data_IF_222988430525
#
_entry.id   IF_222988430525
#
_cell.length_a   1.000
_cell.length_b   1.000
_cell.length_c   1.000
_cell.angle_alpha   90.00
_cell.angle_beta   90.00
_cell.angle_gamma   90.00
#
_symmetry.space_group_name_H-M   'P 1'
#
loop_
_entity.id
_entity.type
_entity.pdbx_description
1 polymer ?
#
# COMPACT_ATOMS: atom_id res chain seq x y z
N UNK A 1 8.46 3.42 -3.44
CA UNK A 1 7.03 2.31 -3.80
C UNK A 1 7.38 1.33 -4.61
N UNK A 2 8.62 0.98 -4.55
CA UNK A 2 8.96 0.00 -5.78
C UNK A 2 9.74 -1.39 -5.56
N UNK A 3 9.40 -1.97 -4.29
CA UNK A 3 9.63 -3.22 -3.71
C UNK A 3 8.69 -3.94 -2.81
N UNK A 4 8.22 -5.48 -3.46
CA UNK A 4 7.86 -6.17 -2.85
C UNK A 4 6.86 -6.26 -1.95
N UNK A 5 5.56 -6.23 -1.89
CA UNK A 5 5.10 -6.47 -0.34
C UNK A 5 3.70 -7.75 -0.37
N UNK A 6 4.43 -8.50 0.02
CA UNK A 6 3.43 -10.01 -0.25
C UNK A 6 2.19 -10.33 0.40
N UNK A 7 2.51 -9.70 2.09
CA UNK A 7 1.84 -9.16 3.22
C UNK A 7 0.62 -9.09 2.99
N UNK A 8 -0.01 -8.01 1.97
CA UNK A 8 -1.16 -7.47 1.86
C UNK A 8 -2.34 -8.64 0.90
N UNK A 9 -1.24 -9.21 -0.08
CA UNK A 9 -2.07 -9.83 -1.40
C UNK A 9 -2.15 -11.23 -0.80
N UNK A 10 -1.48 -11.53 0.21
CA UNK A 10 -2.23 -12.93 0.94
C UNK A 10 -3.04 -12.73 1.52
N UNK A 11 -3.55 -11.57 2.24
CA UNK A 11 -4.58 -11.27 2.97
C UNK A 11 -5.33 -10.45 1.84
N UNK A 12 -5.66 -11.09 0.57
CA UNK A 12 -6.66 -10.71 -0.56
C UNK A 12 -6.72 -9.62 -0.18
N UNK A 13 -5.83 -8.64 -0.03
CA UNK A 13 -5.94 -7.05 -0.40
C UNK A 13 -6.05 -6.97 -2.33
N UNK A 14 -7.16 -6.06 -2.52
CA UNK A 14 -6.38 -5.28 -4.12
C UNK A 14 -5.75 -4.67 -4.47
N UNK A 15 -5.46 -3.40 -3.62
CA UNK A 15 -4.33 -2.79 -3.81
C UNK A 15 -3.20 -2.77 -3.36
N UNK A 16 -2.22 -2.51 -4.20
CA UNK A 16 -0.98 -2.45 -3.45
C UNK A 16 -0.98 -1.52 -1.90
N UNK A 17 0.01 -2.41 -0.98
CA UNK A 17 0.01 -1.68 0.25
C UNK A 17 -0.24 0.13 0.60
N UNK A 18 0.37 0.88 -0.25
CA UNK A 18 0.61 2.36 -0.33
C UNK A 18 -0.73 2.82 -0.33
N UNK A 19 -1.33 2.10 -1.31
CA UNK A 19 -2.61 2.06 -2.26
C UNK A 19 -3.67 1.72 -1.70
N UNK A 20 -3.79 1.22 -0.22
CA UNK A 20 -4.72 0.53 0.04
C UNK A 20 -5.52 1.28 1.36
N UNK A 21 -6.68 1.43 1.27
CA UNK A 21 -7.68 2.67 1.87
C UNK A 21 -7.59 2.47 3.62
N UNK A 22 -7.85 3.27 4.15
CA UNK A 22 -8.14 4.21 4.95
C UNK A 22 -9.76 5.02 5.47
N UNK A 23 -10.68 4.37 5.30
CA UNK A 23 -11.74 5.23 5.36
C UNK A 23 -11.52 6.02 3.80
N UNK A 24 -11.75 5.17 3.23
CA UNK A 24 -11.54 5.85 1.25
C UNK A 24 -10.66 6.67 0.95
N UNK A 25 -9.36 6.85 2.01
CA UNK A 25 -8.31 7.74 1.22
C UNK A 25 -6.88 6.34 1.53
N UNK A 26 -6.16 6.19 0.82
CA UNK A 26 -5.09 5.17 0.48
C UNK A 26 -3.75 6.11 1.65
N UNK A 27 -3.06 5.19 1.79
CA UNK A 27 -2.15 4.95 2.82
C UNK A 27 -1.24 6.04 2.76
N UNK A 28 -0.53 6.06 1.35
CA UNK A 28 -0.15 7.45 1.06
C UNK A 28 -0.55 8.73 1.18
N UNK A 29 -1.57 8.85 1.02
CA UNK A 29 -2.45 10.30 1.55
C UNK A 29 -2.15 10.30 2.64
N UNK A 30 -2.42 9.71 3.40
CA UNK A 30 -2.64 9.66 5.02
C UNK A 30 -1.23 10.33 5.35
N UNK A 31 -0.51 10.28 4.77
CA UNK A 31 1.31 10.69 5.34
C UNK A 31 1.35 11.65 4.84
N UNK A 32 1.01 11.80 3.36
CA UNK A 32 1.22 13.01 3.09
C UNK A 32 0.63 14.37 3.62
N UNK A 33 -0.49 13.92 4.12
CA UNK A 33 -1.35 14.83 4.63
C UNK A 33 -0.67 15.49 6.20
N UNK A 34 -0.13 14.40 6.42
CA UNK A 34 0.42 14.87 8.23
C UNK A 34 1.90 15.26 7.58
N UNK A 35 2.48 15.29 6.32
CA UNK A 35 3.57 16.14 5.92
C UNK A 35 3.83 17.23 5.88
N UNK A 36 4.46 18.34 7.00
CA UNK A 36 4.74 20.07 7.18
C UNK A 36 5.32 20.39 6.41
N UNK A 37 5.13 20.10 5.05
CA UNK A 37 5.99 20.84 3.97
C UNK A 37 5.91 22.66 4.17
N UNK A 38 6.69 22.88 3.36
CA UNK A 38 6.95 24.65 3.19
C UNK A 38 6.62 24.65 1.55
N UNK A 39 6.50 25.71 1.09
CA UNK A 39 6.24 25.73 -0.71
C UNK A 39 7.72 25.81 -1.08
N UNK A 40 9.25 25.49 -0.56
CA UNK A 40 9.59 25.71 -1.59
C UNK A 40 10.54 24.06 -1.27
N UNK A 41 9.46 22.98 -0.68
CA UNK A 41 10.01 21.98 -0.41
C UNK A 41 9.44 20.95 -1.62
N UNK A 42 10.31 20.00 -1.77
CA UNK A 42 9.63 19.31 -2.92
C UNK A 42 9.64 17.61 -2.99
N UNK A 43 8.37 16.82 -2.90
CA UNK A 43 8.19 15.10 -2.70
C UNK A 43 8.88 14.91 -3.70
N UNK A 44 9.31 13.83 -3.66
CA UNK A 44 9.80 12.96 -5.17
C UNK A 44 9.29 11.57 -4.52
N UNK A 45 8.74 11.19 -5.25
CA UNK A 45 8.14 9.66 -4.91
C UNK A 45 8.45 8.59 -5.82
N UNK A 46 9.64 7.65 -5.73
CA UNK A 46 9.29 6.58 -6.52
C UNK A 46 8.07 5.54 -6.95
N UNK A 47 7.72 5.86 -8.08
CA UNK A 47 6.59 4.45 -8.24
C UNK A 47 6.64 3.41 -9.68
N UNK A 48 6.35 2.55 -9.17
CA UNK A 48 6.41 1.46 -10.27
C UNK A 48 5.89 1.79 -11.41
N UNK A 49 5.87 1.42 -12.92
CA UNK A 49 5.52 2.03 -13.92
C UNK A 49 3.87 1.05 -13.78
N UNK A 50 3.88 0.20 -13.37
CA UNK A 50 2.47 -0.67 -13.57
C UNK A 50 1.43 0.03 -12.62
N UNK A 51 1.87 0.66 -10.78
CA UNK A 51 0.91 1.05 -11.01
C UNK A 51 1.07 2.68 -11.25
N UNK A 52 1.73 3.30 -12.15
CA UNK A 52 1.15 4.90 -12.11
C UNK A 52 0.33 4.27 -13.50
N UNK A 53 0.73 3.29 -14.65
CA UNK A 53 -0.50 3.74 -15.57
C UNK A 53 -1.78 3.23 -15.23
N UNK A 54 -1.64 2.40 -13.84
CA UNK A 54 -2.95 2.07 -13.34
C UNK A 54 -3.77 2.95 -12.78
N UNK A 55 -3.02 3.83 -11.58
CA UNK A 55 -3.60 4.57 -10.53
C UNK A 55 -3.50 5.61 -11.30
N UNK A 56 -2.34 6.39 -12.38
CA UNK A 56 -2.01 7.64 -12.24
C UNK A 56 -2.17 8.59 -11.29
N UNK A 57 -1.23 8.29 -10.37
CA UNK A 57 -0.71 8.90 -9.36
C UNK A 57 -0.25 10.49 -8.99
N UNK A 58 0.37 10.98 -10.24
CA UNK A 58 0.69 11.85 -10.70
C UNK A 58 -0.53 13.17 -11.22
N UNK A 59 -1.43 12.39 -11.41
CA UNK A 59 -2.88 13.58 -12.06
C UNK A 59 -3.23 13.36 -10.41
N UNK A 60 -3.63 12.48 -9.45
CA UNK A 60 -4.02 12.46 -8.28
C UNK A 60 -3.38 13.21 -7.23
N UNK A 61 -1.98 13.12 -7.62
CA UNK A 61 -1.34 14.12 -6.05
C UNK A 61 -1.70 15.70 -6.32
N UNK A 62 -1.67 16.09 -8.12
CA UNK A 62 -1.46 17.24 -8.73
C UNK A 62 -2.90 18.05 -8.11
N UNK A 63 -4.48 17.21 -8.30
CA UNK A 63 -5.52 17.17 -8.07
C UNK A 63 -5.67 17.63 -6.80
N UNK A 64 -5.08 16.76 -5.70
CA UNK A 64 -5.55 16.91 -4.26
C UNK A 64 -4.82 17.59 -3.24
N UNK A 65 -3.64 18.14 -4.40
CA UNK A 65 -2.65 18.57 -3.69
C UNK A 65 -1.59 20.06 -4.32
N UNK A 66 -2.74 20.47 -5.03
CA UNK A 66 -2.41 21.85 -6.33
C UNK A 66 -1.49 22.88 -5.49
N UNK A 67 -1.19 22.98 -4.32
CA UNK A 67 -0.05 24.46 -3.95
C UNK A 67 1.13 23.10 -3.74
N UNK A 68 1.57 22.33 -3.42
CA UNK A 68 2.79 21.26 -3.06
C UNK A 68 3.35 21.15 -4.58
N UNK A 69 4.99 20.94 -4.76
CA UNK A 69 5.27 20.47 -5.79
C UNK A 69 5.60 18.91 -5.39
N UNK A 70 5.16 18.12 -6.60
CA UNK A 70 5.67 16.61 -6.59
C UNK A 70 6.90 16.36 -7.93
N UNK A 71 7.76 15.46 -7.70
CA UNK A 71 8.08 14.90 -8.49
C UNK A 71 8.08 13.22 -8.63
N UNK A 72 6.95 12.83 -9.53
CA UNK A 72 6.91 11.29 -9.50
C UNK A 72 7.97 10.66 -10.49
N UNK A 73 8.74 9.61 -10.06
CA UNK A 73 9.76 9.18 -10.63
C UNK A 73 9.16 7.33 -10.99
N UNK A 74 8.97 7.50 -12.32
CA UNK A 74 8.70 6.03 -12.85
C UNK A 74 9.64 5.14 -12.71
N UNK A 75 9.94 3.80 -12.70
CA UNK A 75 10.54 3.05 -12.50
C UNK A 75 10.09 1.48 -12.89
N UNK A 76 10.64 1.00 -14.18
CA UNK A 76 10.23 0.00 -15.11
C UNK A 76 10.66 -1.32 -14.63
N UNK A 77 11.09 -1.19 -13.52
CA UNK A 77 11.03 -2.60 -12.85
C UNK A 77 11.70 -2.54 -11.27
N UNK A 78 11.25 -4.06 -10.81
CA UNK A 78 11.53 -4.03 -9.36
C UNK A 78 12.63 -4.10 -8.89
N UNK A 79 12.76 -2.71 -8.12
CA UNK A 79 13.83 -2.46 -7.07
C UNK A 79 14.45 -3.42 -6.27
N UNK A 80 15.80 -4.14 -5.71
CA UNK A 80 16.35 -4.82 -4.82
C UNK A 80 15.80 -4.04 -3.66
N UNK A 81 15.15 -3.53 -3.36
CA UNK A 81 14.89 -2.48 -1.82
C UNK A 81 15.04 -0.69 -2.11
N UNK A 82 15.11 -0.58 -1.06
CA UNK A 82 14.56 1.04 -0.46
C UNK A 82 16.22 2.12 -1.04
N UNK A 83 17.29 1.09 -0.74
CA UNK A 83 18.15 1.66 -1.45
C UNK A 83 18.23 2.16 -2.95
N UNK A 84 18.10 1.03 -3.52
CA UNK A 84 18.02 1.32 -4.98
C UNK A 84 16.82 2.22 -5.41
N UNK A 85 15.68 2.37 -4.81
CA UNK A 85 14.89 3.21 -5.11
C UNK A 85 15.31 3.85 -4.91
N UNK A 86 15.88 4.88 -3.85
CA UNK A 86 16.41 6.19 -3.51
C UNK A 86 17.17 6.32 -4.35
N UNK A 87 18.26 5.62 -4.92
CA UNK A 87 19.68 5.71 -5.87
C UNK A 87 19.03 6.51 -7.32
N UNK A 88 18.08 5.78 -7.49
CA UNK A 88 17.30 6.19 -9.09
C UNK A 88 16.71 7.35 -8.45
N UNK A 89 15.99 7.42 -7.66
CA UNK A 89 15.10 9.18 -7.73
C UNK A 89 16.36 9.77 -7.65
N UNK A 90 17.28 9.62 -6.62
CA UNK A 90 18.32 10.77 -6.35
C UNK A 90 19.16 11.26 -8.09
N UNK A 91 19.25 10.35 -8.77
CA UNK A 91 19.27 10.79 -10.05
C UNK A 91 18.86 11.68 -11.02
N UNK A 92 17.63 11.55 -10.70
CA UNK A 92 17.11 13.26 -11.14
C UNK A 92 16.73 14.23 -10.85
N UNK A 93 17.48 14.44 -9.35
CA UNK A 93 17.38 15.29 -8.93
C UNK A 93 18.67 16.12 -9.23
N UNK A 94 18.47 17.96 -9.22
CA UNK A 94 19.66 18.44 -10.13
C UNK A 94 20.43 19.14 -9.35
N UNK A 95 21.44 19.63 -9.60
CA UNK A 95 22.79 19.76 -8.50
C UNK A 95 22.73 20.62 -7.41
N UNK A 96 21.97 22.06 -7.62
CA UNK A 96 21.80 22.48 -6.56
C UNK A 96 20.73 22.03 -5.65
N UNK A 97 19.81 21.07 -6.22
CA UNK A 97 18.93 20.74 -4.92
C UNK A 97 19.54 19.89 -4.27
N UNK A 98 20.51 18.31 -4.67
CA UNK A 98 21.42 17.82 -4.09
C UNK A 98 21.95 18.45 -3.06
N UNK A 99 22.54 19.55 -2.83
CA UNK A 99 23.02 20.48 -1.67
C UNK A 99 22.05 20.58 -0.46
N UNK A 100 20.92 20.17 -0.88
CA UNK A 100 19.62 20.37 0.20
C UNK A 100 19.44 19.32 1.24
N UNK A 101 19.12 19.80 2.74
CA UNK A 101 18.50 18.48 3.19
C UNK A 101 17.50 17.76 2.69
N UNK A 102 17.58 16.43 3.08
CA UNK A 102 16.71 15.70 2.49
C UNK A 102 16.53 14.70 3.56
N UNK A 103 14.80 14.17 3.66
CA UNK A 103 14.43 13.23 4.84
C UNK A 103 13.42 12.23 3.50
N UNK A 104 14.05 10.61 3.97
CA UNK A 104 13.29 9.89 3.17
C UNK A 104 12.09 9.11 4.10
N UNK A 105 10.76 8.89 3.70
CA UNK A 105 10.08 8.71 4.26
C UNK A 105 9.43 7.04 3.86
N UNK A 106 9.30 6.23 4.39
CA UNK A 106 8.35 5.10 4.09
C UNK A 106 6.60 4.99 3.71
N UNK A 107 6.76 4.85 2.55
CA UNK A 107 5.06 5.11 2.29
C UNK A 107 4.19 4.48 3.10
N UNK A 108 4.32 3.55 4.23
CA UNK A 108 3.20 3.14 5.02
C UNK A 108 3.44 3.61 6.59
N UNK A 109 4.28 4.62 6.73
CA UNK A 109 3.85 5.44 8.03
C UNK A 109 3.25 6.24 7.94
N UNK A 110 2.78 6.82 8.92
CA UNK A 110 1.56 8.67 9.36
C UNK A 110 2.19 8.93 10.55
N UNK A 111 3.05 10.25 10.33
CA UNK A 111 3.37 11.35 11.63
C UNK A 111 2.29 12.16 12.06
N UNK A 112 2.17 11.80 13.49
CA UNK A 112 0.86 12.52 13.70
C UNK A 112 1.72 14.27 14.76
N UNK A 113 2.99 14.01 14.59
CA UNK A 113 3.62 15.59 14.81
C UNK A 113 4.60 16.04 14.01
N UNK A 114 5.19 17.13 14.00
CA UNK A 114 6.03 17.79 12.88
C UNK A 114 7.40 17.20 12.91
N UNK A 115 7.91 16.05 12.01
CA UNK A 115 8.91 15.47 11.81
C UNK A 115 9.85 16.46 10.74
N UNK A 116 9.04 16.68 9.79
CA UNK A 116 10.31 17.85 8.97
C UNK A 116 10.23 19.08 9.97
N UNK A 117 9.79 20.04 10.59
CA UNK A 117 9.93 20.74 11.55
C UNK A 117 11.27 20.48 12.32
N UNK A 118 11.40 19.50 13.03
CA UNK A 118 12.21 18.17 14.31
C UNK A 118 13.42 18.59 13.40
N UNK A 119 13.61 18.21 11.89
CA UNK A 119 14.82 17.72 11.47
C UNK A 119 15.22 19.21 10.80
N UNK A 120 14.65 20.03 10.48
CA UNK A 120 15.02 21.45 9.83
C UNK A 120 15.88 22.28 10.95
N UNK A 121 15.31 22.06 12.45
CA UNK A 121 16.00 22.78 13.45
C UNK A 121 17.47 22.33 13.65
N UNK A 122 17.62 21.05 13.21
CA UNK A 122 18.76 20.14 13.58
C UNK A 122 20.27 20.68 12.47
N UNK A 123 21.38 21.11 12.97
CA UNK A 123 22.32 21.38 12.68
C UNK A 123 22.55 20.99 11.45
N UNK A 124 23.20 21.61 10.62
CA UNK A 124 23.37 21.28 8.99
C UNK A 124 24.46 20.13 8.64
N UNK A 125 25.15 20.04 9.80
CA UNK A 125 25.91 19.03 9.10
C UNK A 125 25.81 17.77 9.75
N UNK A 126 24.23 17.47 11.12
CA UNK A 126 24.09 16.38 11.31
C UNK A 126 22.95 15.79 10.28
N UNK A 127 23.01 13.99 10.26
CA UNK A 127 22.04 12.96 9.83
C UNK A 127 21.03 12.52 10.72
N UNK A 128 20.32 12.27 10.89
CA UNK A 128 18.88 11.95 11.68
C UNK A 128 17.99 10.76 11.37
N UNK A 129 18.10 9.53 12.50
CA UNK A 129 17.06 8.71 12.82
C UNK A 129 15.85 8.59 13.48
N UNK A 130 14.61 8.79 13.16
CA UNK A 130 13.46 8.47 13.54
C UNK A 130 12.92 7.08 14.70
N UNK A 131 13.10 7.46 15.95
CA UNK A 131 13.34 5.85 16.16
C UNK A 131 11.29 5.88 17.30
N UNK A 132 11.29 4.76 17.81
CA UNK A 132 10.73 4.82 19.07
C UNK A 132 10.68 3.66 20.08
N UNK A 133 10.25 3.61 20.87
CA UNK A 133 10.53 2.34 21.93
C UNK A 133 9.95 0.92 21.85
N UNK A 134 10.22 0.12 20.88
CA UNK A 134 9.53 -1.21 20.87
C UNK A 134 10.10 -2.19 21.58
N UNK A 135 8.98 -2.28 22.35
CA UNK A 135 8.92 -3.70 23.64
C UNK A 135 7.89 -4.82 23.29
N UNK A 136 7.92 -5.21 22.00
CA UNK A 136 7.02 -6.10 21.54
C UNK A 136 7.72 -7.01 21.75
N UNK A 137 9.20 -7.01 21.21
CA UNK A 137 9.54 -8.44 21.18
C UNK A 137 9.79 -9.07 19.84
N UNK A 138 9.67 -8.84 19.35
CA UNK A 138 9.31 -9.26 17.69
C UNK A 138 10.06 -8.42 16.27
N UNK A 139 11.53 -8.32 15.37
CA UNK A 139 11.76 -8.09 15.20
C UNK A 139 11.69 -7.82 13.98
N UNK A 140 10.51 -6.51 13.75
CA UNK A 140 9.87 -6.83 12.66
C UNK A 140 10.58 -5.54 11.92
N UNK A 141 11.32 -4.52 12.88
CA UNK A 141 11.58 -3.00 12.25
C UNK A 141 13.39 -3.24 12.01
N UNK A 142 13.74 -2.08 11.63
CA UNK A 142 15.41 -1.82 11.99
C UNK A 142 15.29 -1.42 13.09
N UNK A 143 16.65 -2.00 13.62
CA UNK A 143 16.59 -1.21 15.26
C UNK A 143 17.71 -0.29 15.51
N UNK A 144 18.20 0.29 16.04
CA UNK A 144 19.24 1.53 16.56
C UNK A 144 19.69 1.37 17.56
N UNK A 145 21.19 1.62 17.72
CA UNK A 145 21.89 1.17 19.00
C UNK A 145 22.53 2.74 19.68
N UNK A 146 21.87 3.37 20.63
CA UNK A 146 22.07 4.41 21.24
C UNK A 146 23.34 5.08 21.82
N UNK A 147 24.15 6.14 21.75
CA UNK A 147 25.35 6.41 22.47
C UNK A 147 24.24 7.34 23.61
N UNK A 148 23.97 7.29 25.31
CA UNK A 148 23.67 7.99 25.79
C UNK A 148 24.28 9.06 26.56
N UNK A 149 25.30 8.96 26.21
CA UNK A 149 26.60 9.53 26.81
C UNK A 149 27.13 10.72 25.87
N UNK A 150 27.04 10.38 24.84
CA UNK A 150 27.40 11.56 23.94
C UNK A 150 26.05 12.30 22.83
N UNK A 151 25.68 13.24 22.77
CA UNK A 151 24.73 13.97 22.51
C UNK A 151 25.19 15.04 21.48
N UNK A 152 24.68 15.37 20.53
CA UNK A 152 24.42 16.68 19.45
C UNK A 152 23.26 17.08 19.20
N UNK A 153 23.30 18.41 18.90
CA UNK A 153 21.99 18.99 19.48
C UNK A 153 20.82 18.58 20.61
N UNK A 154 21.24 18.00 21.46
CA UNK A 154 20.67 17.47 22.44
C UNK A 154 20.39 16.26 22.35
N UNK A 155 20.56 15.26 21.45
CA UNK A 155 19.56 14.00 20.94
C UNK A 155 21.08 13.20 20.60
N UNK A 156 20.49 11.78 21.70
CA UNK A 156 21.61 10.77 21.40
C UNK A 156 23.05 10.54 20.20
N UNK A 157 23.81 10.11 20.19
CA UNK A 157 24.20 9.27 18.69
C UNK A 157 24.14 8.21 18.44
N UNK A 158 23.98 7.61 17.11
CA UNK A 158 23.12 6.51 16.51
C UNK A 158 24.91 5.90 16.66
N UNK A 159 25.04 4.46 17.48
CA UNK A 159 26.38 4.15 17.17
C UNK A 159 26.41 2.68 15.98
N UNK A 160 25.15 2.44 16.18
CA UNK A 160 25.08 1.30 15.22
C UNK A 160 23.68 0.97 15.04
N UNK A 161 23.49 0.09 13.70
CA UNK A 161 21.80 0.22 12.98
C UNK A 161 21.80 -1.55 12.35
N UNK A 162 21.09 -2.49 12.96
CA UNK A 162 20.73 -3.37 12.03
C UNK A 162 19.00 -3.76 11.78
N UNK A 163 19.08 -4.28 10.59
CA UNK A 163 18.00 -4.65 9.85
C UNK A 163 17.11 -5.58 10.24
N UNK A 164 16.00 -6.26 10.93
CA UNK A 164 15.04 -7.10 11.23
C UNK A 164 16.18 -7.98 12.34
N UNK A 165 16.74 -7.62 12.95
CA UNK A 165 17.74 -7.85 14.33
C UNK A 165 17.66 -7.36 15.56
N UNK A 166 17.02 -7.53 16.48
CA UNK A 166 17.18 -6.43 17.90
C UNK A 166 18.19 -6.43 18.34
N UNK A 167 19.36 -4.91 18.19
CA UNK A 167 20.24 -4.98 18.57
C UNK A 167 19.74 -4.26 20.02
N UNK A 168 18.37 -3.46 20.22
CA UNK A 168 18.01 -3.00 21.02
C UNK A 168 16.93 -2.48 21.06
N UNK A 169 16.03 -1.75 22.11
CA UNK A 169 14.72 -1.55 22.13
C UNK A 169 14.73 -0.09 21.30
N UNK A 170 15.33 0.36 20.76
CA UNK A 170 14.84 1.54 19.85
C UNK A 170 14.63 1.28 18.45
N UNK A 171 13.36 0.83 17.70
CA UNK A 171 12.99 0.67 16.24
C UNK A 171 12.72 2.17 15.75
N UNK A 172 13.01 2.14 14.56
CA UNK A 172 13.09 2.87 12.99
C UNK A 172 11.67 2.79 12.90
N UNK A 173 11.12 4.00 13.03
CA UNK A 173 10.35 4.79 12.81
C UNK A 173 9.14 4.46 10.81
N UNK A 174 10.54 4.33 10.46
CA UNK A 174 10.60 4.62 9.02
C UNK A 174 10.75 6.11 7.90
N UNK A 175 11.32 7.18 8.98
CA UNK A 175 11.81 8.00 8.92
C UNK A 175 13.51 8.54 8.68
N UNK A 176 14.26 9.12 7.84
CA UNK A 176 15.54 8.91 7.73
C UNK A 176 15.78 9.92 7.64
N UNK A 177 16.54 11.15 7.74
CA UNK A 177 17.05 12.27 7.31
C UNK A 177 18.32 12.54 7.34
N UNK A 178 18.42 13.20 6.14
CA UNK A 178 20.11 13.01 5.36
C UNK A 178 20.66 14.59 5.61
N UNK A 179 21.84 15.10 5.95
CA UNK A 179 22.33 17.01 5.56
C UNK A 179 22.49 16.88 4.39
N UNK A 180 22.04 16.36 3.42
CA UNK A 180 22.07 16.76 2.20
C UNK A 180 21.66 15.38 1.02
N UNK A 181 21.01 15.44 0.17
CA UNK A 181 20.85 14.37 -0.76
C UNK A 181 21.71 13.77 -1.51
N UNK A 182 22.88 14.63 -1.76
CA UNK A 182 23.96 14.71 -2.04
C UNK A 182 24.60 13.50 -1.16
N UNK A 183 24.98 13.62 -0.14
CA UNK A 183 25.35 13.19 0.88
C UNK A 183 24.76 11.35 0.59
N UNK A 184 23.20 11.45 1.05
CA UNK A 184 22.96 9.94 0.48
C UNK A 184 23.06 9.40 -0.89
N UNK A 185 23.12 10.11 -2.24
CA UNK A 185 23.17 9.65 -3.37
C UNK A 185 24.32 9.12 -3.11
N UNK A 186 25.85 9.53 -2.87
CA UNK A 186 26.96 9.24 -2.72
C UNK A 186 27.30 7.76 -1.79
N UNK A 187 26.61 7.74 -0.76
CA UNK A 187 26.46 6.38 -0.31
C UNK A 187 26.12 5.28 -0.90
N UNK A 188 24.82 5.42 -0.98
CA UNK A 188 23.59 4.68 -1.99
C UNK A 188 24.70 4.30 -3.48
N UNK A 189 25.55 4.65 -3.82
CA UNK A 189 26.56 4.55 -5.30
C UNK A 189 27.30 3.58 -4.48
N UNK A 190 28.05 4.23 -3.25
CA UNK A 190 29.26 3.16 -2.67
C UNK A 190 28.42 1.77 -2.88
N UNK A 191 27.22 1.61 -1.58
CA UNK A 191 26.71 0.26 -1.56
C UNK A 191 26.63 -0.68 -3.33
N UNK A 192 25.84 -0.01 -3.96
CA UNK A 192 25.74 -0.41 -5.08
C UNK A 192 26.97 -0.97 -6.24
N UNK A 193 27.90 -0.46 -5.69
CA UNK A 193 29.46 -0.44 -6.70
C UNK A 193 29.96 -1.59 -5.88
N UNK A 194 29.83 -1.99 -4.78
CA UNK A 194 30.45 -3.03 -3.73
C UNK A 194 29.92 -4.53 -4.32
N UNK A 195 31.00 -4.88 -5.21
CA UNK A 195 30.97 -6.72 -5.73
C UNK A 195 30.95 -7.59 -4.92
N UNK A 196 30.90 -7.25 -3.39
CA UNK A 196 31.14 -8.42 -2.66
C UNK A 196 29.21 -8.96 -2.26
N UNK A 197 28.80 -9.71 -3.87
CA UNK A 197 28.15 -10.60 -3.82
C UNK A 197 26.69 -11.06 -2.77
N UNK A 198 26.35 -9.75 -1.66
CA UNK A 198 24.99 -10.46 -1.21
C UNK A 198 24.23 -9.99 -2.09
N UNK A 199 23.72 -11.05 -3.09
CA UNK A 199 22.24 -11.42 -3.15
C UNK A 199 20.88 -11.34 -2.25
N UNK A 200 20.66 -9.96 -1.80
CA UNK A 200 20.00 -9.49 -0.58
C UNK A 200 19.22 -8.08 -0.63
N UNK A 201 18.00 -8.15 0.20
CA UNK A 201 17.53 -6.48 0.29
C UNK A 201 18.38 -5.79 0.72
N UNK A 202 17.83 -4.29 -0.23
CA UNK A 202 18.46 -3.29 0.11
C UNK A 202 17.88 -2.16 0.80
N UNK A 203 18.39 -2.23 2.01
CA UNK A 203 17.56 -1.27 2.92
C UNK A 203 18.52 -0.27 3.33
N UNK A 204 17.48 0.97 3.76
CA UNK A 204 17.90 2.21 4.00
C UNK A 204 18.94 1.91 5.22
N UNK A 205 18.85 1.07 6.13
CA UNK A 205 19.79 0.60 7.47
C UNK A 205 20.95 0.54 6.90
N UNK A 206 21.03 -0.14 5.68
CA UNK A 206 22.25 0.03 5.05
C UNK A 206 23.22 1.07 4.64
N UNK A 207 22.77 1.65 4.56
CA UNK A 207 22.65 2.91 3.68
C UNK A 207 23.42 4.08 5.33
N UNK A 208 22.67 3.45 6.36
CA UNK A 208 22.84 4.44 7.62
C UNK A 208 24.16 3.78 8.02
N UNK A 209 24.06 2.47 8.48
CA UNK A 209 25.72 1.35 8.91
C UNK A 209 26.65 1.88 8.08
N UNK A 210 26.57 1.77 7.03
CA UNK A 210 28.25 2.68 5.91
C UNK A 210 28.28 4.11 5.89
N UNK A 211 27.58 4.97 6.46
CA UNK A 211 27.54 6.07 6.79
C UNK A 211 28.05 6.06 8.31
N UNK A 212 27.93 5.70 9.22
CA UNK A 212 28.61 5.24 10.77
C UNK A 212 29.79 4.86 10.44
N UNK A 213 30.38 3.60 9.45
CA UNK A 213 31.37 3.88 9.86
C UNK A 213 32.72 4.42 8.89
N UNK A 214 31.88 5.20 8.21
CA UNK A 214 32.88 6.32 7.40
C UNK A 214 32.47 7.47 8.47
N UNK A 215 32.09 7.18 9.89
CA UNK A 215 32.24 8.60 11.05
C UNK A 215 31.31 9.47 10.35
N UNK A 216 30.58 9.73 9.68
CA UNK A 216 29.27 10.52 9.67
C UNK A 216 28.44 10.80 10.83
N UNK A 217 27.96 11.83 11.10
CA UNK A 217 27.19 12.27 12.25
C UNK A 217 25.70 11.66 12.22
N UNK A 218 25.28 10.81 13.23
CA UNK A 218 24.17 10.75 12.80
C UNK A 218 23.09 10.48 14.85
N UNK A 219 22.10 11.35 14.50
CA UNK A 219 21.13 11.57 16.16
C UNK A 219 19.98 10.50 15.86
N UNK A 220 19.82 10.04 16.95
CA UNK A 220 18.54 9.28 17.55
C UNK A 220 17.49 10.34 18.17
N UNK A 221 16.29 10.89 17.02
CA UNK A 221 15.20 11.88 17.29
C UNK A 221 14.27 10.53 17.85
N UNK A 222 13.61 10.40 18.87
CA UNK A 222 12.39 9.92 19.86
C UNK A 222 11.33 10.52 19.23
N UNK A 223 10.49 9.54 19.27
CA UNK A 223 9.23 9.75 18.45
C UNK A 223 8.35 8.75 19.80
N UNK A 224 6.92 9.40 20.14
CA UNK A 224 6.00 8.48 21.12
C UNK A 224 5.72 7.76 19.98
N UNK A 225 5.54 6.23 20.66
CA UNK A 225 4.13 5.49 19.85
C UNK A 225 2.49 6.22 19.46
N UNK A 226 2.20 6.97 20.52
CA UNK A 226 1.50 7.68 20.14
C UNK A 226 1.24 8.95 19.26
N UNK A 227 2.45 9.01 18.85
CA UNK A 227 2.91 10.21 17.79
C UNK A 227 3.05 9.77 16.13
N UNK A 228 2.72 8.49 16.33
CA UNK A 228 3.15 7.71 14.58
C UNK A 228 2.18 6.76 14.57
N UNK A 229 1.91 6.35 13.60
CA UNK A 229 0.94 4.89 13.02
C UNK A 229 1.41 4.40 11.89
N UNK A 230 2.60 3.22 12.49
CA UNK A 230 3.44 2.51 11.61
C UNK A 230 2.06 1.31 10.80
N UNK A 231 1.53 1.07 9.49
CA UNK A 231 0.54 0.39 8.93
C UNK A 231 1.74 -0.35 7.53
N UNK A 232 2.46 -1.11 8.02
CA UNK A 232 3.32 -2.16 8.01
C UNK A 232 2.85 -3.37 7.32
N UNK A 233 1.39 -4.14 8.12
CA UNK A 233 0.98 -5.12 7.92
C UNK A 233 -0.24 -4.98 7.45
N UNK A 234 -1.24 -6.03 7.46
CA UNK A 234 -2.55 -5.75 7.21
C UNK A 234 -2.93 -5.70 9.04
N UNK A 235 -2.47 -6.41 9.61
CA UNK A 235 -2.71 -6.11 11.16
C UNK A 235 -2.80 -5.15 11.81
N UNK A 236 -1.42 -4.38 11.46
CA UNK A 236 -1.29 -3.05 11.67
C UNK A 236 -2.29 -1.58 11.66
N UNK A 237 -2.91 -2.33 10.18
CA UNK A 237 -3.85 -1.41 9.63
C UNK A 237 -5.08 -1.44 10.11
N UNK A 238 -5.33 -3.14 10.59
CA UNK A 238 -7.00 -3.47 11.37
C UNK A 238 -6.94 -2.92 12.64
N UNK A 239 -5.64 -2.88 13.27
CA UNK A 239 -5.76 -2.32 14.50
C UNK A 239 -5.52 -0.71 14.11
N UNK A 240 -5.44 -0.42 13.56
CA UNK A 240 -5.68 1.36 13.31
C UNK A 240 -6.72 1.52 13.12
N UNK A 241 -7.62 1.14 11.92
CA UNK A 241 -9.46 1.13 11.96
C UNK A 241 -9.75 1.10 13.29
N UNK A 242 -9.71 -0.17 13.87
CA UNK A 242 -10.06 -0.17 15.23
C UNK A 242 -10.42 1.23 15.92
N UNK A 243 -8.76 1.84 16.25
CA UNK A 243 -8.49 2.90 17.17
C UNK A 243 -8.94 3.95 16.56
N UNK A 244 -9.27 4.26 15.12
CA UNK A 244 -10.34 5.23 14.36
C UNK A 244 -11.97 5.37 14.86
N UNK A 245 -12.66 4.20 15.51
CA UNK A 245 -13.82 4.25 16.20
C UNK A 245 -13.51 4.84 17.48
N UNK A 246 -12.62 4.44 18.16
CA UNK A 246 -13.19 4.79 19.59
C UNK A 246 -13.27 6.49 19.77
N UNK A 247 -14.62 6.55 20.81
CA UNK A 247 -15.12 7.69 21.40
C UNK A 247 -14.47 9.27 21.24
N UNK A 248 -12.87 9.11 21.35
CA UNK A 248 -11.72 9.89 20.86
C UNK A 248 -10.69 9.16 20.45
N UNK A 249 -10.96 9.68 18.83
CA UNK A 249 -9.87 9.23 17.87
C UNK A 249 -8.53 10.10 18.04
N UNK A 250 -7.84 9.59 17.78
CA UNK A 250 -6.01 10.12 18.35
C UNK A 250 -5.62 10.94 16.70
N UNK A 251 -6.69 10.42 15.85
CA UNK A 251 -6.19 11.63 14.52
C UNK A 251 -7.71 12.19 13.98
N UNK A 252 -7.59 13.26 13.55
CA UNK A 252 -8.80 13.40 12.69
C UNK A 252 -9.00 12.92 11.69
N UNK A 253 -10.21 12.26 11.06
CA UNK A 253 -10.48 11.60 9.76
C UNK A 253 -10.99 12.52 9.18
N UNK A 254 -10.75 12.65 8.10
CA UNK A 254 -11.27 13.59 7.32
C UNK A 254 -12.44 13.12 6.77
N UNK A 255 -13.71 13.60 7.13
CA UNK A 255 -15.23 13.09 6.67
C UNK A 255 -15.39 13.00 5.18
N UNK A 256 -15.75 12.06 4.61
CA UNK A 256 -15.92 11.65 3.15
C UNK A 256 -17.33 11.46 3.15
N UNK A 257 -17.58 11.26 1.90
CA UNK A 257 -19.10 11.21 0.87
C UNK A 257 -19.50 9.57 0.36
N UNK A 258 -19.91 8.94 0.91
CA UNK A 258 -20.31 7.64 0.53
C UNK A 258 -21.67 7.07 -0.45
N UNK A 259 -21.38 7.05 -1.77
CA UNK A 259 -22.72 6.95 -2.42
C UNK A 259 -22.75 5.38 -2.65
N UNK A 260 -24.25 4.61 -1.89
CA UNK A 260 -24.58 3.62 -2.23
C UNK A 260 -25.86 3.61 -3.43
N UNK A 261 -25.41 2.39 -4.03
CA UNK A 261 -26.47 2.27 -4.69
C UNK A 261 -28.07 1.78 -3.87
N UNK A 262 -29.13 1.64 -3.80
CA UNK A 262 -30.15 0.73 -3.35
C UNK A 262 -29.91 -0.66 -3.39
N UNK A 263 -30.31 -0.95 -4.43
CA UNK A 263 -30.89 -2.04 -5.02
C UNK A 263 -29.85 -3.43 -5.55
N UNK A 264 -29.58 -4.64 -5.50
CA UNK A 264 -28.64 -5.38 -5.40
C UNK A 264 -27.51 -4.64 -3.95
N UNK A 265 -27.60 -3.59 -3.81
CA UNK A 265 -26.01 -2.77 -2.71
C UNK A 265 -26.68 -2.99 -1.32
N UNK A 266 -27.58 -2.24 -1.02
CA UNK A 266 -28.19 -2.61 -0.10
C UNK A 266 -29.60 -3.09 0.43
N UNK A 267 -29.59 -3.26 -0.49
CA UNK A 267 -31.16 -4.58 -0.68
C UNK A 267 -31.26 -5.61 -1.68
N UNK A 268 -31.77 -6.70 -1.56
CA UNK A 268 -32.04 -7.60 -2.86
C UNK A 268 -32.25 -6.90 -3.77
N UNK A 269 -32.33 -7.90 -5.02
CA UNK A 269 -33.23 -7.71 -6.07
C UNK A 269 -34.94 -8.20 -5.15
N UNK A 270 -35.88 -7.44 -6.20
CA UNK A 270 -37.16 -7.73 -6.17
C UNK A 270 -37.40 -9.11 -6.20
N UNK A 271 -38.30 -10.08 -5.68
CA UNK A 271 -38.60 -11.29 -5.63
C UNK A 271 -39.70 -11.56 -7.00
N UNK A 272 -40.32 -10.78 -7.28
CA UNK A 272 -40.99 -10.25 -8.47
C UNK A 272 -40.70 -8.83 -9.20
N UNK A 273 -40.85 -8.79 -11.01
CA UNK A 273 -40.45 -7.60 -11.41
C UNK A 273 -41.00 -6.56 -11.08
N UNK A 274 -40.33 -5.50 -10.73
CA UNK A 274 -41.54 -4.01 -10.45
C UNK A 274 -42.01 -4.26 -9.02
N UNK A 275 -42.14 -5.36 -8.40
CA UNK A 275 -42.26 -5.52 -6.64
C UNK A 275 -41.60 -5.31 -5.73
N UNK A 276 -41.10 -3.94 -5.93
CA UNK A 276 -40.28 -3.43 -4.54
C UNK A 276 -40.42 -3.69 -3.49
N UNK A 277 -41.51 -4.16 -2.99
CA UNK A 277 -42.20 -4.50 -1.63
C UNK A 277 -41.54 -6.01 -0.67
N UNK A 278 -40.85 -6.71 -2.19
CA UNK A 278 -40.92 -8.25 -1.58
C UNK A 278 -38.90 -8.28 -1.58
N UNK A 279 -38.20 -7.08 -1.61
CA UNK A 279 -36.93 -6.96 -1.29
C UNK A 279 -36.03 -7.38 -0.11
N UNK A 280 -35.26 -7.82 0.13
CA UNK A 280 -34.97 -8.46 1.31
C UNK A 280 -33.04 -7.69 1.52
N UNK A 281 -33.03 -7.18 3.28
CA UNK A 281 -31.98 -6.46 3.57
C UNK A 281 -30.96 -6.91 3.14
N UNK A 282 -29.51 -6.15 2.73
CA UNK A 282 -28.09 -6.94 2.73
C UNK A 282 -27.54 -6.19 3.86
N UNK A 283 -27.35 -7.02 5.12
CA UNK A 283 -27.20 -6.44 6.51
C UNK A 283 -25.87 -6.29 6.57
N UNK A 284 -24.91 -6.64 5.91
CA UNK A 284 -23.50 -6.36 6.48
C UNK A 284 -23.20 -4.91 5.59
N UNK A 285 -23.71 -4.56 4.52
CA UNK A 285 -23.56 -3.32 3.69
C UNK A 285 -24.34 -2.39 4.36
N UNK A 286 -25.61 -2.45 5.35
CA UNK A 286 -26.47 -1.58 5.95
C UNK A 286 -25.79 -1.38 7.13
N UNK A 287 -25.35 -2.26 7.98
CA UNK A 287 -24.24 -2.55 9.19
C UNK A 287 -23.01 -1.33 8.48
N UNK A 288 -22.94 -1.53 7.61
CA UNK A 288 -21.71 -0.78 7.14
C UNK A 288 -22.18 1.20 7.15
N UNK A 289 -23.34 1.15 6.34
CA UNK A 289 -23.61 2.71 6.18
C UNK A 289 -23.78 3.43 7.60
N UNK A 290 -24.45 2.13 8.53
CA UNK A 290 -24.65 2.54 9.50
C UNK A 290 -23.42 2.92 10.26
N UNK A 291 -22.00 2.48 10.67
CA UNK A 291 -20.90 2.84 10.91
C UNK A 291 -20.32 4.17 10.65
N UNK A 292 -20.39 3.81 8.99
CA UNK A 292 -20.25 5.10 8.63
C UNK A 292 -20.56 6.43 8.78
N UNK A 293 -22.28 6.43 8.83
CA UNK A 293 -23.13 7.23 9.22
C UNK A 293 -22.42 7.64 10.37
N UNK A 294 -22.63 6.87 11.67
CA UNK A 294 -22.16 7.44 12.95
C UNK A 294 -21.02 7.84 13.32
N UNK A 295 -19.54 7.76 12.28
CA UNK A 295 -18.43 7.79 12.85
C UNK A 295 -18.60 9.29 12.03
N UNK A 296 -19.78 10.09 11.26
CA UNK A 296 -19.76 11.26 10.98
C UNK A 296 -19.83 11.47 9.22
N UNK A 297 -19.66 10.41 8.78
CA UNK A 297 -19.54 10.30 6.94
C UNK A 297 -21.00 10.86 6.62
N UNK A 298 -21.06 11.45 5.39
CA UNK A 298 -22.43 11.60 4.36
C UNK A 298 -22.21 10.41 3.67
N UNK A 299 -23.91 9.62 3.42
CA UNK A 299 -24.26 8.72 3.37
C UNK A 299 -25.63 9.25 2.17
N UNK A 300 -25.33 8.65 0.95
CA UNK A 300 -25.91 9.13 -0.25
C UNK A 300 -26.31 8.10 -0.29
N UNK A 301 -27.70 8.19 -0.95
CA UNK A 301 -28.43 6.36 -1.45
C UNK A 301 -28.54 7.28 -2.84
N UNK A 302 -28.38 6.15 -4.01
CA UNK A 302 -28.50 6.64 -5.89
C UNK A 302 -29.54 5.50 -5.55
N UNK A 303 -30.54 5.34 -6.43
CA UNK A 303 -31.47 4.50 -7.14
C UNK A 303 -31.96 4.74 -8.38
N UNK A 304 -31.81 3.43 -9.10
CA UNK A 304 -32.49 3.36 -10.60
C UNK A 304 -33.79 2.58 -10.76
N UNK A 305 -34.77 3.11 -9.72
CA UNK A 305 -36.14 2.33 -9.30
C UNK A 305 -37.20 2.82 -10.28
N UNK A 306 -38.07 2.21 -11.22
CA UNK A 306 -38.60 2.78 -11.96
C UNK A 306 -38.30 3.27 -13.69
N UNK A 307 -37.07 4.06 -12.97
CA UNK A 307 -36.21 4.77 -14.31
C UNK A 307 -36.20 3.78 -15.97
N UNK A 308 -36.25 2.66 -16.03
CA UNK A 308 -36.54 1.78 -17.45
C UNK A 308 -37.73 1.91 -17.32
N UNK A 309 -38.75 2.16 -16.46
CA UNK A 309 -40.22 1.60 -17.08
C UNK A 309 -40.97 3.21 -17.41
N UNK A 310 -40.12 4.33 -17.17
CA UNK A 310 -40.32 6.00 -16.98
C UNK A 310 -39.47 6.75 -17.95
N UNK A 311 -38.76 5.96 -18.61
CA UNK A 311 -38.02 7.04 -20.38
C UNK A 311 -37.17 7.28 -19.15
N UNK A 312 -36.46 6.94 -18.36
CA UNK A 312 -35.59 8.07 -17.62
C UNK A 312 -36.04 9.43 -16.98
N UNK A 313 -37.48 9.26 -17.24
CA UNK A 313 -38.21 10.65 -16.01
C UNK A 313 -37.94 10.44 -14.54
N UNK A 314 -37.41 11.09 -14.20
CA UNK A 314 -37.31 11.21 -12.76
C UNK A 314 -38.35 11.15 -12.05
N UNK A 315 -38.65 12.56 -12.25
CA UNK A 315 -39.94 12.91 -12.10
C UNK A 315 -41.52 11.79 -11.50
N UNK A 316 -41.74 11.37 -13.27
CA UNK A 316 -42.36 10.17 -13.29
C UNK A 316 -42.11 9.09 -12.28
N UNK A 317 -40.77 8.61 -12.27
CA UNK A 317 -40.15 7.28 -11.25
C UNK A 317 -40.65 7.92 -9.95
N UNK A 318 -40.45 9.13 -9.19
CA UNK A 318 -40.67 9.51 -8.00
C UNK A 318 -42.08 9.18 -7.61
N UNK A 319 -42.96 10.01 -8.49
CA UNK A 319 -44.61 10.33 -8.13
C UNK A 319 -45.07 8.31 -8.38
N UNK A 320 -44.51 7.39 -9.00
CA UNK A 320 -44.37 5.97 -8.96
C UNK A 320 -44.41 5.06 -7.22
N UNK A 321 -42.93 5.27 -7.25
CA UNK A 321 -41.91 4.52 -6.30
C UNK A 321 -41.29 4.94 -5.60
N UNK A 322 -41.70 6.38 -4.98
CA UNK A 322 -41.09 6.99 -4.13
C UNK A 322 -41.49 6.78 -2.50
N UNK A 323 -42.65 6.46 -2.82
CA UNK A 323 -42.87 6.33 -1.35
C UNK A 323 -42.54 5.12 -0.88
N UNK A 324 -42.81 3.68 -1.76
CA UNK A 324 -42.30 2.30 -1.40
C UNK A 324 -40.94 2.53 -0.97
N UNK A 325 -40.12 2.98 -1.98
CA UNK A 325 -38.66 3.61 -1.51
C UNK A 325 -38.34 3.70 -0.17
N UNK A 326 -39.13 5.03 0.33
CA UNK A 326 -39.06 5.61 1.48
C UNK A 326 -39.52 5.08 2.54
N UNK A 327 -40.61 4.12 2.22
CA UNK A 327 -40.92 3.23 3.19
C UNK A 327 -40.14 1.81 3.37
N UNK A 328 -38.99 1.60 2.82
CA UNK A 328 -38.41 0.70 2.56
C UNK A 328 -37.20 0.82 2.93
N UNK A 329 -36.43 2.47 2.91
CA UNK A 329 -35.44 2.88 3.61
C UNK A 329 -35.60 2.55 5.50
N UNK A 330 -37.24 3.43 5.81
CA UNK A 330 -37.57 3.29 7.09
C UNK A 330 -37.58 1.85 7.89
N UNK A 331 -38.10 0.88 7.05
CA UNK A 331 -38.59 -0.20 7.58
C UNK A 331 -37.02 -1.17 7.74
N UNK A 332 -36.01 -0.82 6.92
CA UNK A 332 -34.73 -1.55 7.15
C UNK A 332 -33.87 -0.84 8.08
N UNK A 333 -34.00 0.21 8.61
CA UNK A 333 -33.35 1.37 9.46
C UNK A 333 -32.17 2.10 8.50
N UNK A 334 -31.88 2.22 7.04
CA UNK A 334 -31.17 2.45 6.12
C UNK A 334 -30.76 3.92 6.54
N UNK A 335 -29.50 3.93 6.86
CA UNK A 335 -29.15 5.50 7.16
C UNK A 335 -29.15 6.40 5.84
N UNK A 336 -29.55 7.55 5.83
CA UNK A 336 -28.62 8.69 5.07
C UNK A 336 -29.15 9.89 5.02
N UNK A 337 -28.18 10.41 4.49
CA UNK A 337 -28.17 12.18 4.59
C UNK A 337 -29.11 12.94 3.24
N UNK A 338 -28.91 12.02 2.03
CA UNK A 338 -29.26 12.23 0.96
C UNK A 338 -29.74 11.50 -0.03
N UNK A 339 -31.15 10.88 -0.83
CA UNK A 339 -31.96 9.92 -1.42
C UNK A 339 -31.94 10.91 -2.70
N UNK A 340 -30.93 9.98 -3.79
CA UNK A 340 -31.10 10.38 -5.70
C UNK A 340 -31.97 9.58 -6.21
N UNK A 341 -32.88 9.62 -6.72
CA UNK A 341 -33.51 8.94 -7.63
C UNK A 341 -32.43 9.54 -9.36
N UNK A 342 -32.88 8.85 -10.25
CA UNK A 342 -32.31 8.94 -11.49
C UNK A 342 -31.35 8.31 -11.90
N UNK A 343 -30.26 7.34 -10.80
CA UNK A 343 -29.43 6.62 -11.49
C UNK A 343 -30.18 5.92 -12.99
N UNK A 344 -28.94 6.23 -14.09
CA UNK A 344 -29.56 5.61 -15.30
C UNK A 344 -29.44 4.34 -15.83
N UNK A 345 -30.48 3.56 -15.86
CA UNK A 345 -30.79 2.04 -16.10
C UNK A 345 -29.56 1.83 -17.26
N UNK A 346 -28.61 1.07 -17.16
CA UNK A 346 -27.47 0.39 -17.99
C UNK A 346 -27.09 -0.65 -17.31
N UNK A 347 -26.51 -1.59 -18.42
CA UNK A 347 -25.95 -3.10 -18.51
C UNK A 347 -24.37 -2.46 -17.86
N UNK A 348 -23.61 -1.84 -17.85
CA UNK A 348 -22.46 -1.60 -17.42
C UNK A 348 -22.29 -0.06 -16.92
N UNK A 349 -21.76 -0.33 -15.78
CA UNK A 349 -21.14 1.24 -14.94
C UNK A 349 -20.15 1.46 -14.91
N UNK A 350 -19.10 2.60 -15.66
CA UNK A 350 -17.75 2.77 -16.02
C UNK A 350 -17.34 3.98 -14.62
N UNK A 351 -16.79 4.01 -13.73
CA UNK A 351 -16.81 4.64 -12.76
C UNK A 351 -15.05 4.60 -12.26
N UNK A 352 -14.90 5.79 -12.03
CA UNK A 352 -13.45 5.82 -11.22
C UNK A 352 -13.27 5.31 -9.68
N UNK A 353 -14.42 5.78 -8.84
CA UNK A 353 -14.51 6.04 -7.58
C UNK A 353 -15.75 4.15 -6.72
N UNK A 354 -15.50 3.72 -8.02
CA UNK A 354 -16.77 2.87 -7.78
C UNK A 354 -16.45 1.36 -7.43
N UNK A 355 -16.64 0.82 -5.96
CA UNK A 355 -16.59 -0.33 -5.26
C UNK A 355 -17.84 -0.99 -5.83
N UNK A 356 -17.63 -2.29 -6.44
CA UNK A 356 -18.23 -3.62 -6.04
C UNK A 356 -19.13 -4.03 -5.35
N UNK A 357 -20.39 -3.82 -5.07
CA UNK A 357 -21.09 -4.17 -3.56
C UNK A 357 -21.10 -5.82 -3.17
N UNK A 358 -20.73 -6.62 -4.30
CA UNK A 358 -20.21 -8.16 -3.79
C UNK A 358 -18.82 -8.48 -3.46
N UNK A 359 -18.00 -7.48 -4.03
CA UNK A 359 -16.23 -8.20 -3.12
C UNK A 359 -16.39 -7.65 -1.55
N UNK A 360 -15.13 -7.63 -1.19
CA UNK A 360 -14.68 -7.24 0.20
C UNK A 360 -14.73 -5.99 0.47
N UNK A 361 -16.10 -5.38 0.42
CA UNK A 361 -16.23 -3.82 0.78
C UNK A 361 -15.68 -3.16 2.00
N UNK A 362 -15.75 -3.97 2.58
CA UNK A 362 -15.04 -3.48 4.07
C UNK A 362 -12.97 -3.08 3.80
N UNK A 363 -12.42 -4.17 3.33
CA UNK A 363 -11.38 -3.70 2.59
C UNK A 363 -11.11 -2.41 1.80
N UNK A 364 -11.58 -3.00 0.49
CA UNK A 364 -11.76 -0.88 -0.46
C UNK A 364 -12.31 -0.20 0.08
N UNK A 365 -12.61 -0.19 1.20
CA UNK A 365 -13.48 1.38 2.03
C UNK A 365 -11.73 1.40 2.72
N UNK A 366 -11.59 0.41 3.27
CA UNK A 366 -10.57 0.95 4.66
C UNK A 366 -11.54 0.76 5.67
N UNK A 367 -12.48 -0.06 6.00
CA UNK A 367 -13.26 0.14 7.21
C UNK A 367 -13.51 -1.35 7.49
N UNK A 368 -13.63 -1.45 9.47
CA UNK A 368 -13.92 -2.26 9.96
C UNK A 368 -14.95 -2.69 10.61
N UNK A 369 -15.96 -3.75 10.60
CA UNK A 369 -16.99 -3.59 11.50
C UNK A 369 -17.09 -4.39 13.11
N UNK A 370 -18.02 -3.44 13.97
CA UNK A 370 -17.39 -3.50 15.30
C UNK A 370 -17.51 -5.28 16.37
N UNK A 371 -18.88 -5.75 15.30
CA UNK A 371 -18.89 -7.09 15.56
C UNK A 371 -18.51 -8.17 14.33
N UNK A 372 -17.68 -7.61 13.75
CA UNK A 372 -17.11 -8.87 12.53
C UNK A 372 -15.68 -9.61 13.53
N UNK A 373 -16.43 -10.76 13.95
CA UNK A 373 -15.21 -11.87 14.59
C UNK A 373 -15.14 -12.53 12.93
N UNK A 374 -13.96 -12.12 12.59
CA UNK A 374 -13.08 -12.23 11.62
C UNK A 374 -12.77 -14.07 11.87
N UNK A 375 -14.01 -14.72 11.52
CA UNK A 375 -13.51 -16.21 11.53
C UNK A 375 -12.98 -16.15 10.22
N UNK A 376 -11.57 -16.26 10.10
CA UNK A 376 -10.52 -16.46 8.44
C UNK A 376 -11.46 -17.94 8.35
N UNK A 377 -12.42 -18.32 8.62
CA UNK A 377 -12.42 -19.98 7.84
C UNK A 377 -13.93 -18.50 6.83
N UNK A 378 -15.02 -17.99 7.10
CA UNK A 378 -16.09 -18.24 6.27
C UNK A 378 -15.34 -16.31 5.15
N UNK A 379 -14.23 -16.55 4.72
CA UNK A 379 -14.24 -15.90 3.76
C UNK A 379 -14.74 -16.53 2.17
N UNK A 380 -16.04 -15.83 2.32
CA UNK A 380 -16.39 -16.59 0.84
C UNK A 380 -15.17 -16.07 -0.53
N UNK A 381 -13.97 -16.92 -0.27
CA UNK A 381 -13.87 -16.97 -1.73
C UNK A 381 -14.45 -17.28 -2.62
N UNK A 382 -14.83 -15.81 -3.28
CA UNK A 382 -15.38 -15.80 -4.65
C UNK A 382 -15.28 -17.08 -5.45
N UNK A 383 -15.84 -18.15 -5.66
CA UNK A 383 -15.57 -19.22 -6.06
C UNK A 383 -15.17 -18.79 -7.70
N UNK A 384 -13.97 -19.15 -7.78
CA UNK A 384 -13.73 -18.74 -9.31
C UNK A 384 -12.50 -17.44 -9.70
N UNK A 385 -12.06 -16.70 -9.09
CA UNK A 385 -11.15 -16.04 -8.79
C UNK A 385 -9.65 -16.80 -8.46
N UNK A 386 -9.05 -17.19 -9.13
CA UNK A 386 -7.65 -17.52 -9.28
C UNK A 386 -6.88 -16.72 -8.90
N UNK A 387 -6.22 -16.32 -7.45
CA UNK A 387 -5.36 -15.48 -7.11
C UNK A 387 -4.20 -15.69 -7.36
N UNK A 388 -3.68 -14.91 -8.15
CA UNK A 388 -2.06 -14.49 -8.87
C UNK A 388 -1.16 -14.83 -7.97
N UNK A 389 -0.54 -16.20 -7.85
CA UNK A 389 0.58 -17.03 -6.85
C UNK A 389 2.01 -15.77 -7.21
N UNK A 390 1.96 -14.58 -6.60
CA UNK A 390 2.96 -13.81 -6.30
C UNK A 390 3.97 -14.36 -5.04
N UNK A 391 4.55 -15.16 -5.35
CA UNK A 391 5.46 -15.54 -4.35
C UNK A 391 7.19 -15.45 -5.08
N UNK A 392 7.41 -14.92 -6.00
CA UNK A 392 8.08 -14.85 -6.58
C UNK A 392 8.28 -13.65 -6.69
N UNK A 393 9.98 -12.95 -6.80
CA UNK A 393 10.33 -11.61 -7.60
C UNK A 393 11.53 -12.26 -9.05
N UNK A 394 10.98 -11.55 -9.87
CA UNK A 394 11.12 -11.88 -11.01
C UNK A 394 11.93 -10.59 -11.82
N UNK A 395 13.34 -10.81 -12.16
CA UNK A 395 13.93 -9.96 -12.74
C UNK A 395 14.87 -10.72 -13.76
N UNK A 396 14.49 -9.28 -15.05
CA UNK A 396 15.21 -9.92 -16.64
C UNK A 396 16.49 -9.23 -16.31
N UNK A 397 17.62 -9.98 -16.73
CA UNK A 397 18.74 -9.74 -17.09
C UNK A 397 19.27 -9.75 -18.68
N UNK A 398 19.07 -9.43 -19.42
CA UNK A 398 19.70 -9.56 -20.96
C UNK A 398 18.55 -11.03 -21.18
N UNK A 399 19.64 -11.98 -21.54
CA UNK A 399 19.15 -13.25 -21.97
C UNK A 399 18.64 -14.25 -20.67
N UNK A 400 18.68 -13.81 -19.49
CA UNK A 400 18.48 -14.60 -18.31
C UNK A 400 17.20 -14.00 -17.78
N UNK A 401 16.55 -14.86 -16.38
CA UNK A 401 15.80 -14.81 -16.00
C UNK A 401 16.03 -15.34 -14.75
N UNK A 402 16.45 -13.91 -13.38
CA UNK A 402 16.43 -14.28 -11.67
C UNK A 402 14.96 -14.57 -11.39
N UNK A 403 14.96 -15.71 -11.20
CA UNK A 403 13.34 -15.78 -10.28
C UNK A 403 13.86 -16.11 -8.70
N UNK A 404 13.50 -15.07 -7.55
CA UNK A 404 14.23 -15.20 -6.46
C UNK A 404 12.35 -15.72 -5.22
N UNK A 405 12.80 -15.68 -4.32
CA UNK A 405 11.80 -15.80 -3.12
C UNK A 405 12.56 -16.80 -1.68
N UNK A 406 11.79 -16.81 -0.89
CA UNK A 406 11.90 -17.53 0.50
C UNK A 406 12.84 -19.05 -0.24
N UNK A 407 13.31 -19.46 0.35
CA UNK A 407 13.89 -21.16 0.04
C UNK A 407 13.04 -21.92 0.30
N UNK A 408 12.09 -22.07 1.05
CA UNK A 408 10.70 -23.01 1.59
C UNK A 408 10.11 -23.03 0.07
N UNK A 409 9.65 -21.70 -0.46
CA UNK A 409 9.31 -21.27 -1.98
C UNK A 409 9.61 -21.85 -3.11
N UNK A 410 11.02 -21.66 -2.97
CA UNK A 410 11.76 -22.18 -4.30
C UNK A 410 12.38 -23.52 -4.38
N UNK A 411 12.44 -24.16 -3.14
CA UNK A 411 12.65 -25.56 -2.91
C UNK A 411 12.66 -26.70 -3.88
N UNK A 412 11.06 -26.61 -4.42
CA UNK A 412 10.52 -27.77 -4.99
C UNK A 412 10.71 -26.99 -7.11
N UNK A 413 10.82 -25.73 -6.75
CA UNK A 413 11.41 -25.53 -8.66
C UNK A 413 12.83 -25.64 -8.51
N UNK A 414 13.84 -25.68 -7.51
CA UNK A 414 15.11 -25.38 -7.75
C UNK A 414 15.24 -27.04 -7.98
N UNK A 415 14.33 -28.00 -7.23
CA UNK A 415 14.94 -29.40 -7.08
C UNK A 415 14.31 -29.80 -8.86
N UNK A 416 13.08 -29.43 -8.76
CA UNK A 416 12.34 -29.88 -10.71
C UNK A 416 13.71 -29.20 -11.15
N UNK A 417 14.35 -27.95 -11.34
CA UNK A 417 15.61 -27.71 -12.89
C UNK A 417 16.39 -28.15 -12.71
N UNK A 418 16.97 -28.88 -11.08
CA UNK A 418 18.02 -30.05 -10.90
C UNK A 418 17.78 -31.33 -11.85
N UNK A 419 16.67 -31.90 -11.46
CA UNK A 419 16.61 -33.39 -11.69
C UNK A 419 15.58 -33.30 -13.15
N UNK A 420 15.27 -32.41 -13.91
CA UNK A 420 14.49 -32.56 -15.51
C UNK A 420 15.25 -33.76 -15.72
N UNK A 421 14.89 -34.63 -15.89
CA UNK A 421 14.83 -36.12 -17.05
C UNK A 421 14.85 -35.40 -18.32
N UNK A 422 15.93 -36.58 -19.44
CA UNK A 422 16.94 -35.67 -19.92
C UNK A 422 15.67 -35.43 -21.84
N UNK A 423 14.80 -36.80 -21.36
CA UNK A 423 13.85 -36.76 -22.24
C UNK A 423 12.43 -35.57 -22.54
N UNK A 424 12.74 -34.52 -21.53
CA UNK A 424 12.04 -33.11 -21.42
C UNK A 424 12.55 -32.41 -20.90
N UNK A 425 13.92 -32.34 -21.22
CA UNK A 425 14.57 -31.08 -20.49
C UNK A 425 14.74 -30.22 -21.55
N UNK A 426 14.62 -30.17 -22.63
CA UNK A 426 14.49 -29.56 -24.01
C UNK A 426 12.97 -28.46 -24.11
N UNK A 427 11.70 -28.76 -23.23
CA UNK A 427 10.94 -28.46 -23.11
C UNK A 427 10.56 -27.26 -22.13
N UNK A 428 11.74 -26.99 -21.38
CA UNK A 428 11.90 -26.59 -20.36
C UNK A 428 13.32 -24.96 -19.86
N UNK A 429 13.13 -24.01 -20.09
CA UNK A 429 13.89 -23.02 -20.18
C UNK A 429 15.02 -23.41 -19.06
N UNK A 430 16.65 -23.54 -20.20
CA UNK A 430 18.10 -23.65 -19.13
C UNK A 430 18.33 -22.97 -17.62
N UNK A 431 18.52 -24.38 -16.86
CA UNK A 431 19.23 -23.74 -15.21
C UNK A 431 20.54 -23.08 -16.07
N UNK A 432 21.43 -22.10 -15.58
CA UNK A 432 22.24 -21.54 -15.55
C UNK A 432 23.26 -21.61 -14.05
N UNK A 433 22.32 -21.48 -12.96
CA UNK A 433 22.85 -21.37 -11.78
C UNK A 433 21.73 -21.08 -10.65
N UNK A 434 22.36 -21.68 -9.47
CA UNK A 434 20.97 -21.82 -8.21
C UNK A 434 21.90 -21.36 -6.96
N UNK A 435 21.64 -19.68 -6.41
CA UNK A 435 22.52 -19.24 -5.08
C UNK A 435 21.22 -19.32 -4.15
N UNK A 436 22.07 -19.84 -3.03
CA UNK A 436 21.37 -19.82 -1.81
C UNK A 436 21.97 -19.31 -0.70
N UNK A 437 21.25 -17.92 -0.17
CA UNK A 437 21.80 -17.36 0.68
C UNK A 437 21.04 -17.70 1.98
N UNK A 438 21.55 -18.63 2.83
CA UNK A 438 21.28 -19.52 4.01
C UNK A 438 20.78 -18.35 5.58
N UNK A 439 21.92 -17.03 5.28
CA UNK A 439 21.41 -15.95 6.50
C UNK A 439 20.45 -15.41 6.20
N UNK A 440 19.97 -15.30 4.99
CA UNK A 440 18.86 -14.34 4.52
C UNK A 440 17.93 -15.69 4.07
N UNK A 441 18.10 -16.61 4.62
CA UNK A 441 16.91 -17.51 4.43
C UNK A 441 16.36 -17.37 2.71
N UNK A 442 16.81 -16.89 1.88
CA UNK A 442 16.71 -16.58 0.58
C UNK A 442 17.16 -17.45 -0.49
N UNK A 443 16.84 -17.88 -1.65
CA UNK A 443 17.44 -18.74 -2.85
C UNK A 443 16.75 -17.98 -3.84
N UNK A 444 17.47 -17.97 -4.96
CA UNK A 444 17.60 -17.58 -6.42
C UNK A 444 17.56 -18.35 -7.31
N UNK A 445 17.07 -18.93 -8.54
CA UNK A 445 17.08 -19.50 -9.26
C UNK A 445 17.46 -18.84 -10.96
N UNK A 446 18.95 -18.53 -11.89
CA UNK A 446 18.41 -18.09 -12.74
C UNK A 446 18.63 -19.27 -13.94
N UNK A 447 17.96 -18.60 -14.93
CA UNK A 447 17.28 -19.43 -16.05
C UNK A 447 17.41 -18.87 -16.82
N UNK A 448 17.65 -19.59 -18.13
CA UNK A 448 17.45 -18.89 -19.82
C UNK A 448 16.07 -17.97 -19.85
N UNK A 449 16.09 -16.87 -20.49
CA UNK A 449 14.49 -15.83 -21.32
C UNK A 449 14.34 -16.79 -22.33
N UNK A 450 13.52 -17.27 -22.18
CA UNK A 450 12.57 -17.74 -23.57
C UNK A 450 11.72 -16.56 -24.33
N UNK A 451 12.32 -15.93 -25.32
CA UNK A 451 11.86 -15.01 -26.04
C UNK A 451 10.80 -16.06 -27.05
N UNK A 452 9.08 -16.14 -26.59
CA UNK A 452 8.20 -16.92 -27.30
C UNK A 452 6.32 -16.25 -26.69
N UNK A 453 5.86 -16.41 -27.61
CA UNK A 453 4.10 -16.46 -26.53
C UNK A 453 4.49 -17.35 -25.43
N UNK A 454 3.49 -16.84 -24.29
CA UNK A 454 3.31 -17.45 -23.38
C UNK A 454 2.20 -18.21 -23.57
N UNK A 455 2.24 -19.48 -22.93
CA UNK A 455 1.02 -20.26 -23.04
C UNK A 455 -0.19 -19.68 -22.88
N UNK A 456 -0.42 -19.11 -21.79
CA UNK A 456 -1.91 -17.85 -21.75
C UNK A 456 -2.02 -17.32 -22.53
N UNK A 457 -1.33 -17.06 -23.80
CA UNK A 457 -1.40 -16.31 -24.92
C UNK A 457 -1.54 -17.30 -26.09
N UNK A 458 -1.26 -18.25 -26.23
CA UNK A 458 -1.82 -19.52 -27.05
C UNK A 458 -3.26 -19.87 -26.29
N UNK A 459 -3.49 -20.01 -25.33
CA UNK A 459 -4.79 -20.22 -25.03
C UNK A 459 -5.64 -18.87 -25.34
N UNK A 460 -5.73 -18.14 -24.89
CA UNK A 460 -6.18 -16.95 -25.53
C UNK A 460 -6.70 -17.43 -27.24
N UNK A 461 -5.96 -17.46 -28.02
CA UNK A 461 -6.27 -17.57 -29.22
C UNK A 461 -7.12 -19.06 -29.78
N UNK A 462 -6.83 -19.86 -28.76
CA UNK A 462 -7.69 -21.36 -28.86
C UNK A 462 -9.20 -20.95 -28.49
N UNK A 463 -9.78 -20.13 -27.87
CA UNK A 463 -10.85 -20.11 -27.19
C UNK A 463 -11.42 -19.14 -28.21
N UNK A 464 -11.03 -18.59 -29.09
CA UNK A 464 -11.61 -17.73 -30.02
C UNK A 464 -12.29 -18.06 -31.52
N UNK A 465 -11.97 -19.74 -31.67
CA UNK A 465 -12.41 -20.45 -32.73
C UNK A 465 -14.04 -21.32 -32.34
#
# INVERSE_FOLDING_TARGET
MCGISDSFSKENYRFPKPLCKIVGRPILFWLLDHLDTNVDDIIYIGVMETLQNQFDLTQSLKIEYPQRIFQVVVIDFETRGALETLFIMLQSINTERLLRKTISFDCDTVYLQPVIEKFRRLSDHLNASFFFEDNDGKPIYSYLKLNENNRQDGFPIVENTCEKIMISNCANTGAYAFRSASTLKRYCAQLLDETSGQYGKYYTTHIIKTMLDNQEPFVGIQIAVTDFVCLGTPDQLNQFLRHLKGDKPAVNIRKMRFCFDLDNTLVSYPKEHGNYISVEPKIENIKLAHELHTAGHYIIIQTARQMKIHNNNVGAAVADIGRITLETLSRFNIPYDELLFGKAYADVYVDDCAIHALIDTLKEIGWSLDNAIHNHKDQKQIRGFISSRHFHTVQKLDNLIIKSASTEYLKGEIYFYQNIPESIKDLFPQKHRVDVNENAGISSIILEHINGTTFSQLLDCVLRV
#
